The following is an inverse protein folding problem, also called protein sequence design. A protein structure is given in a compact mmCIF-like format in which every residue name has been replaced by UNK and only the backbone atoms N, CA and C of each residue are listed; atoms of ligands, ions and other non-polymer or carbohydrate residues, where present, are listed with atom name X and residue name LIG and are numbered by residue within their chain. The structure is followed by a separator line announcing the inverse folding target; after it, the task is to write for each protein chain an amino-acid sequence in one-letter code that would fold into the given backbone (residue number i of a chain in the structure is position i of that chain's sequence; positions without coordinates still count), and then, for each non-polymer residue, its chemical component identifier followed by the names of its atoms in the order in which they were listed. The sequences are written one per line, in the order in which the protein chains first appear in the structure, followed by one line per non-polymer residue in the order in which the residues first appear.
data_IF_069482976519
#
_entry.id   IF_069482976519
#
_cell.length_a   1.000
_cell.length_b   1.000
_cell.length_c   1.000
_cell.angle_alpha   90.00
_cell.angle_beta   90.00
_cell.angle_gamma   90.00
#
_symmetry.space_group_name_H-M   'P 1'
#
loop_
_entity.id
_entity.type
_entity.pdbx_description
1 polymer ?
#
# COMPACT_ATOMS: atom_id res chain seq x y z
N UNK A 1 -1.53 -3.28 -44.99
CA UNK A 1 -2.04 -2.57 -44.89
C UNK A 1 -3.09 -2.13 -43.37
N UNK A 2 -4.25 -2.62 -43.41
CA UNK A 2 -5.38 -1.71 -42.25
C UNK A 2 -4.63 -2.19 -40.98
N UNK A 3 -3.97 -3.67 -40.49
CA UNK A 3 -3.65 -3.93 -39.21
C UNK A 3 -2.42 -3.27 -38.89
N UNK A 4 -1.23 -2.58 -39.80
CA UNK A 4 -0.32 -1.95 -39.68
C UNK A 4 -1.08 -0.39 -39.31
N UNK A 5 -2.02 0.48 -39.94
CA UNK A 5 -2.59 1.05 -39.33
C UNK A 5 -3.28 1.37 -38.59
N UNK A 6 -4.05 -0.15 -37.78
CA UNK A 6 -4.83 -0.04 -36.61
C UNK A 6 -3.87 -0.01 -35.48
N UNK A 7 -2.68 -0.51 -35.50
CA UNK A 7 -1.45 -0.69 -34.40
C UNK A 7 -1.20 0.38 -34.11
N UNK A 8 -0.71 1.60 -35.62
CA UNK A 8 -0.28 2.92 -35.50
C UNK A 8 -1.25 4.27 -34.41
N UNK A 9 -2.45 3.70 -34.57
CA UNK A 9 -3.37 4.68 -33.82
C UNK A 9 -3.64 4.26 -32.74
N UNK A 10 -3.34 2.12 -32.63
CA UNK A 10 -4.45 1.94 -31.12
C UNK A 10 -3.16 2.35 -30.06
N UNK A 11 -1.87 2.36 -30.23
CA UNK A 11 -0.95 2.06 -29.46
C UNK A 11 -0.73 3.55 -28.93
N UNK A 12 -0.82 4.93 -29.66
CA UNK A 12 -0.79 5.80 -28.78
C UNK A 12 -2.19 6.73 -28.27
N UNK A 13 -3.32 6.01 -28.68
CA UNK A 13 -4.41 6.03 -28.06
C UNK A 13 -4.68 4.80 -26.49
N UNK A 14 -4.11 4.07 -26.85
CA UNK A 14 -3.69 3.27 -25.18
C UNK A 14 -2.90 3.76 -24.25
N UNK A 15 -1.70 4.22 -24.74
CA UNK A 15 -0.99 5.17 -23.70
C UNK A 15 -1.54 6.35 -22.97
N UNK A 16 -2.55 6.95 -24.19
CA UNK A 16 -2.67 8.50 -23.60
C UNK A 16 -4.50 8.01 -22.00
N UNK A 17 -4.85 6.97 -23.25
CA UNK A 17 -5.95 5.82 -21.98
C UNK A 17 -5.71 5.70 -20.51
N UNK A 18 -4.77 4.99 -20.25
CA UNK A 18 -3.60 4.52 -19.51
C UNK A 18 -3.01 5.37 -18.66
N UNK A 19 -2.98 6.26 -19.15
CA UNK A 19 -2.90 8.10 -18.22
C UNK A 19 -2.15 7.44 -16.59
N UNK A 20 -0.55 6.86 -16.87
CA UNK A 20 0.18 6.09 -15.82
C UNK A 20 0.32 7.38 -14.76
N UNK A 21 0.87 8.51 -15.59
CA UNK A 21 1.82 9.73 -15.09
C UNK A 21 0.97 10.33 -13.49
N UNK A 22 -0.78 10.17 -13.95
CA UNK A 22 -1.69 10.62 -13.07
C UNK A 22 -2.40 9.17 -12.05
N UNK A 23 -1.64 8.25 -12.76
CA UNK A 23 -1.77 7.03 -11.62
C UNK A 23 -0.70 6.59 -10.98
N UNK A 24 -0.01 6.91 -9.96
CA UNK A 24 1.07 6.46 -9.83
C UNK A 24 0.90 5.17 -8.78
N UNK A 25 -0.08 4.78 -8.16
CA UNK A 25 -0.46 3.40 -7.42
C UNK A 25 0.61 3.59 -5.96
N UNK A 26 1.22 2.46 -6.25
CA UNK A 26 2.17 2.15 -4.91
C UNK A 26 2.86 2.87 -4.61
N UNK A 27 4.00 3.35 -6.25
CA UNK A 27 5.35 4.54 -6.31
C UNK A 27 4.72 6.11 -5.66
N UNK A 28 3.30 6.34 -5.68
CA UNK A 28 3.04 7.38 -5.49
C UNK A 28 2.73 7.30 -3.84
N UNK A 29 2.17 6.08 -3.29
CA UNK A 29 1.99 5.92 -1.62
C UNK A 29 3.27 5.99 -1.09
N UNK A 30 4.34 5.44 -1.84
CA UNK A 30 5.45 5.57 -1.20
C UNK A 30 6.69 6.35 -1.05
N UNK A 31 6.19 7.31 -2.22
CA UNK A 31 6.77 8.65 -2.47
C UNK A 31 6.65 9.58 -1.16
N UNK A 32 5.03 9.88 -1.44
CA UNK A 32 4.40 10.09 -0.02
C UNK A 32 4.62 9.91 1.10
N UNK A 33 4.74 8.73 1.51
CA UNK A 33 5.54 8.28 2.88
C UNK A 33 6.72 8.82 3.21
N UNK A 34 7.70 8.65 2.28
CA UNK A 34 8.60 9.44 1.91
C UNK A 34 9.15 10.97 2.48
N UNK A 35 7.80 11.51 2.31
CA UNK A 35 7.99 12.64 2.64
C UNK A 35 7.23 13.37 4.24
N UNK A 36 6.38 12.48 4.62
CA UNK A 36 5.57 12.61 5.22
C UNK A 36 6.09 11.81 6.91
N UNK A 37 6.51 10.82 6.60
CA UNK A 37 7.16 9.81 7.73
C UNK A 37 7.67 10.25 8.85
N UNK A 38 7.56 10.52 9.92
CA UNK A 38 8.62 10.62 10.70
C UNK A 38 9.76 9.72 11.57
N UNK A 39 10.25 10.24 11.55
CA UNK A 39 11.64 8.82 12.52
C UNK A 39 10.98 8.18 13.48
N UNK A 40 10.19 8.54 14.12
CA UNK A 40 9.65 7.54 15.30
C UNK A 40 7.89 6.77 14.53
N UNK A 41 7.58 7.07 13.44
CA UNK A 41 6.48 6.94 13.26
C UNK A 41 6.48 5.17 13.06
N UNK A 42 5.26 4.65 12.56
CA UNK A 42 5.03 3.35 12.24
C UNK A 42 4.59 3.06 11.08
N UNK A 43 4.82 2.16 9.65
CA UNK A 43 4.47 2.23 8.61
C UNK A 43 3.89 0.72 8.91
N UNK A 44 2.54 0.15 9.04
CA UNK A 44 1.61 -1.07 8.56
C UNK A 44 1.31 -1.13 7.57
N UNK A 45 1.26 -2.51 7.04
CA UNK A 45 0.87 -2.48 5.50
C UNK A 45 -0.36 -3.71 5.60
N UNK A 46 -1.55 -3.61 5.62
CA UNK A 46 -3.24 -4.74 6.06
C UNK A 46 -2.47 -6.01 4.80
N UNK A 47 -2.25 -5.63 3.73
CA UNK A 47 -2.89 -6.56 2.59
C UNK A 47 -0.87 -7.28 2.22
N UNK A 48 -1.00 -8.62 2.03
CA UNK A 48 0.42 -9.33 1.47
C UNK A 48 0.39 -9.07 0.14
N UNK A 49 -0.73 -8.88 -0.50
CA UNK A 49 -0.32 -8.74 -1.75
C UNK A 49 0.06 -7.46 -2.26
N UNK A 50 -0.46 -6.27 -1.43
CA UNK A 50 0.98 -4.88 -1.86
C UNK A 50 2.09 -4.49 -0.99
N UNK A 51 2.32 -5.28 0.13
CA UNK A 51 3.26 -5.61 0.99
C UNK A 51 4.67 -5.80 0.29
N UNK A 52 4.92 -6.45 -1.03
CA UNK A 52 6.07 -6.55 -1.29
C UNK A 52 6.17 -5.33 -1.83
N UNK A 53 5.04 -5.32 -2.83
CA UNK A 53 5.53 -3.86 -3.60
C UNK A 53 5.56 -2.71 -3.07
N UNK A 54 4.99 -2.63 -1.97
CA UNK A 54 5.27 -1.36 -0.80
C UNK A 54 7.18 -1.27 -0.42
N UNK A 55 7.44 -2.69 0.32
CA UNK A 55 8.60 -2.76 0.71
C UNK A 55 9.81 -3.11 -0.61
N UNK A 56 9.85 -2.69 -1.67
CA UNK A 56 10.18 -2.68 -3.40
C UNK A 56 10.54 -0.81 -3.35
N UNK A 57 9.19 -0.57 -3.35
CA UNK A 57 9.07 1.56 -3.38
C UNK A 57 9.35 1.78 -2.38
N UNK A 58 9.57 1.59 -0.94
CA UNK A 58 9.72 1.83 0.62
C UNK A 58 11.40 2.34 0.59
N UNK A 59 11.18 4.12 0.58
CA UNK A 59 12.56 4.59 0.43
C UNK A 59 12.28 4.96 1.99
N UNK A 60 11.82 4.77 3.01
CA UNK A 60 11.66 5.30 4.17
C UNK A 60 13.14 4.57 4.92
N UNK A 61 13.38 5.29 6.09
CA UNK A 61 14.28 4.84 7.00
C UNK A 61 13.32 3.77 7.82
N UNK A 62 12.15 3.83 7.68
CA UNK A 62 11.13 2.78 8.91
C UNK A 62 10.64 1.42 8.17
N UNK A 63 10.96 0.27 8.78
CA UNK A 63 10.86 -1.10 8.28
C UNK A 63 9.04 -1.41 8.57
N UNK A 64 8.46 -1.54 7.51
CA UNK A 64 7.06 -1.95 7.39
C UNK A 64 6.88 -3.29 7.65
N UNK A 65 5.97 -3.24 8.65
CA UNK A 65 4.82 -4.33 9.23
C UNK A 65 3.93 -4.60 8.44
N UNK A 66 3.77 -5.93 7.95
CA UNK A 66 2.73 -6.65 7.90
C UNK A 66 1.73 -6.62 8.63
N UNK A 67 0.64 -6.30 8.48
CA UNK A 67 -0.46 -6.53 9.53
C UNK A 67 -1.26 -8.54 8.92
N UNK A 68 -0.71 -9.63 9.93
CA UNK A 68 -1.55 -10.74 9.20
C UNK A 68 -1.77 -11.45 10.76
N UNK A 69 -2.64 -11.82 11.13
CA UNK A 69 -3.28 -11.48 12.40
C UNK A 69 -3.74 -13.32 12.31
N UNK A 70 -4.00 -13.85 11.46
CA UNK A 70 -3.88 -15.38 11.35
C UNK A 70 -2.64 -15.95 10.28
N UNK A 71 -3.13 -17.50 9.65
CA UNK A 71 -2.18 -17.67 8.63
C UNK A 71 -2.41 -17.09 7.38
N UNK A 72 -1.66 -16.88 6.39
CA UNK A 72 -1.57 -16.35 5.04
C UNK A 72 -1.53 -17.21 4.32
N UNK A 73 -2.22 -17.62 3.28
CA UNK A 73 -2.16 -18.36 2.11
C UNK A 73 -0.92 -18.50 1.65
N UNK A 74 -0.75 -19.99 1.00
CA UNK A 74 0.74 -20.11 0.38
C UNK A 74 0.81 -19.44 -0.82
N UNK A 75 0.25 -18.74 -1.51
CA UNK A 75 0.15 -17.87 -2.60
C UNK A 75 0.44 -16.19 -2.24
N UNK A 76 0.41 -16.17 -0.82
CA UNK A 76 -0.31 -14.54 -0.65
C UNK A 76 1.68 -14.44 -0.02
N UNK A 77 2.45 -15.00 -0.58
CA UNK A 77 4.05 -14.91 -0.75
C UNK A 77 4.56 -14.99 0.83
N UNK A 78 3.81 -15.92 1.80
CA UNK A 78 4.23 -16.48 3.03
C UNK A 78 5.85 -16.68 3.06
N UNK A 79 6.22 -17.41 1.67
CA UNK A 79 7.76 -18.17 2.10
C UNK A 79 8.54 -16.95 1.84
N UNK A 80 8.53 -15.56 1.40
CA UNK A 80 9.18 -14.43 1.62
C UNK A 80 9.47 -13.87 2.39
N UNK A 81 8.62 -14.04 3.83
CA UNK A 81 8.88 -13.21 5.03
C UNK A 81 8.94 -13.77 6.06
N UNK A 82 9.81 -12.90 6.65
CA UNK A 82 10.22 -13.52 8.14
C UNK A 82 9.32 -12.82 9.64
N UNK A 83 9.38 -13.72 10.38
CA UNK A 83 8.75 -13.53 11.67
C UNK A 83 8.90 -11.76 11.67
N UNK A 84 9.69 -11.34 11.53
CA UNK A 84 9.76 -9.50 11.87
C UNK A 84 9.07 -8.88 11.17
N UNK A 85 8.61 -9.39 9.52
CA UNK A 85 7.73 -8.38 9.03
C UNK A 85 6.74 -8.66 9.27
N UNK A 86 6.31 -9.07 10.23
CA UNK A 86 4.81 -9.94 10.64
C UNK A 86 4.38 -8.79 12.21
N UNK A 87 3.09 -8.01 11.95
CA UNK A 87 2.37 -7.69 12.74
C UNK A 87 1.37 -8.33 13.46
N UNK A 88 0.67 -9.27 14.41
CA UNK A 88 -0.57 -9.67 14.38
C UNK A 88 -1.41 -9.32 15.77
N UNK A 89 -0.76 -8.23 16.13
CA UNK A 89 -2.13 -7.62 17.00
C UNK A 89 -1.17 -6.15 17.18
N UNK A 90 -2.33 -5.21 16.44
CA UNK A 90 -1.76 -3.70 16.65
C UNK A 90 -1.62 -3.31 18.14
N UNK A 91 -1.71 -4.06 19.26
CA UNK A 91 -1.86 -3.35 20.44
C UNK A 91 -0.24 -3.79 20.65
N UNK A 92 0.62 -4.74 20.32
CA UNK A 92 1.72 -5.39 20.82
C UNK A 92 2.99 -4.16 19.89
N UNK A 93 2.09 -3.69 19.18
CA UNK A 93 3.77 -3.05 18.46
C UNK A 93 3.54 -1.26 18.25
N UNK A 94 2.15 -0.77 19.20
CA UNK A 94 1.89 1.16 19.46
C UNK A 94 2.12 1.75 21.02
N UNK A 95 1.97 2.31 20.97
CA UNK A 95 2.44 3.30 22.47
C UNK A 95 1.15 4.74 22.21
N UNK A 96 0.94 4.79 23.37
CA UNK A 96 0.39 6.42 23.74
C UNK A 96 0.84 7.50 22.62
N UNK A 97 0.24 8.00 22.12
CA UNK A 97 0.71 9.17 20.86
C UNK A 97 1.54 8.65 20.24
N UNK A 98 2.17 7.16 19.78
CA UNK A 98 2.57 7.06 18.46
C UNK A 98 1.91 7.72 16.95
N UNK A 99 2.61 7.49 16.08
CA UNK A 99 1.89 8.25 14.80
C UNK A 99 1.84 6.77 13.98
N UNK A 100 0.63 6.36 13.66
CA UNK A 100 0.95 5.12 12.39
C UNK A 100 0.50 5.22 10.96
N UNK A 101 1.31 4.81 10.26
CA UNK A 101 0.95 4.97 8.90
C UNK A 101 -0.21 3.54 8.78
N UNK A 102 -0.82 3.35 7.71
CA UNK A 102 -1.70 2.27 7.51
C UNK A 102 -1.61 2.36 5.62
N UNK A 103 -1.18 1.70 4.98
CA UNK A 103 -1.24 1.07 3.80
C UNK A 103 -1.92 0.21 3.13
N UNK A 104 -3.16 0.70 2.60
CA UNK A 104 -4.37 -0.56 2.30
C UNK A 104 -4.56 -0.66 0.79
N UNK A 105 -5.35 -1.45 0.27
CA UNK A 105 -5.57 -1.38 -1.08
C UNK A 105 -7.29 -1.57 -1.16
N UNK A 106 -7.28 -1.04 -2.35
CA UNK A 106 -9.24 -1.70 -3.01
C UNK A 106 -8.71 -2.73 -4.23
N UNK A 107 -7.72 -3.05 -4.34
CA UNK A 107 -7.68 -4.13 -5.13
C UNK A 107 -7.85 -5.76 -4.77
N UNK A 108 -7.19 -6.51 -5.97
CA UNK A 108 -6.91 -7.52 -5.15
C UNK A 108 -6.24 -8.11 -4.04
N UNK A 109 -6.75 -8.51 -2.76
CA UNK A 109 -6.13 -9.01 -1.61
C UNK A 109 -6.56 -7.67 -0.75
N UNK A 110 -7.59 -6.88 -1.00
CA UNK A 110 -8.42 -6.01 -0.50
C UNK A 110 -8.79 -6.72 0.76
N UNK A 111 -8.21 -5.98 1.93
CA UNK A 111 -8.39 -6.35 3.29
C UNK A 111 -7.71 -4.95 4.39
N UNK A 112 -8.87 -4.35 4.83
CA UNK A 112 -8.89 -3.10 5.45
C UNK A 112 -8.97 -3.33 7.33
N UNK A 113 -8.13 -3.74 7.98
CA UNK A 113 -8.13 -4.19 9.30
C UNK A 113 -9.15 -3.33 10.13
N UNK A 114 -9.54 -3.94 10.60
CA UNK A 114 -10.51 -3.18 11.68
C UNK A 114 -9.09 -2.52 12.64
N UNK A 115 -8.66 -0.95 12.46
CA UNK A 115 -7.33 -0.68 13.85
C UNK A 115 -8.46 -0.56 15.35
N UNK A 116 -7.31 -0.49 15.90
CA UNK A 116 -7.74 -0.14 17.54
C UNK A 116 -8.82 0.43 17.68
N UNK A 117 -9.61 0.92 19.04
CA UNK A 117 -10.49 1.88 19.27
C UNK A 117 -9.88 3.34 19.57
N UNK A 118 -8.69 3.10 20.25
CA UNK A 118 -7.99 4.17 20.82
C UNK A 118 -7.25 4.83 19.64
N UNK A 119 -7.25 4.35 18.25
CA UNK A 119 -6.51 4.82 17.54
C UNK A 119 -7.68 6.58 16.70
N UNK A 120 -6.98 7.62 16.21
CA UNK A 120 -7.92 8.56 16.12
C UNK A 120 -7.73 8.78 14.61
N UNK A 121 -7.92 8.58 13.63
CA UNK A 121 -7.75 8.83 12.20
C UNK A 121 -7.58 10.48 11.93
N UNK A 122 -6.10 10.86 11.69
CA UNK A 122 -5.94 12.35 11.31
C UNK A 122 -6.36 12.10 9.72
N UNK A 123 -5.50 12.12 8.75
CA UNK A 123 -5.58 11.57 7.37
C UNK A 123 -5.41 10.64 6.69
N UNK A 124 -6.40 10.66 5.74
CA UNK A 124 -6.04 9.94 4.69
C UNK A 124 -6.26 10.46 3.51
N UNK A 125 -5.21 9.59 1.86
CA UNK A 125 -4.30 9.91 0.95
C UNK A 125 -4.51 8.37 0.08
N UNK A 126 -5.29 8.36 -1.29
CA UNK A 126 -5.50 7.65 -2.47
C UNK A 126 -4.95 7.76 -3.88
N UNK A 127 -3.66 7.07 -3.85
CA UNK A 127 -3.57 6.59 -5.22
C UNK A 127 -3.82 6.01 -6.47
N UNK A 128 -4.46 5.39 -7.21
CA UNK A 128 -5.12 4.91 -8.13
C UNK A 128 -3.42 4.34 -8.71
N UNK A 129 -3.60 2.64 -9.01
CA UNK A 129 -2.89 1.94 -9.67
C UNK A 129 -3.10 2.08 -11.01
N UNK A 130 -2.38 2.30 -12.12
CA UNK A 130 -2.22 2.39 -13.67
C UNK A 130 -3.28 1.48 -13.93
N UNK A 131 -4.02 0.57 -13.69
CA UNK A 131 -4.95 -0.47 -14.48
C UNK A 131 -6.22 -0.45 -13.12
N UNK A 132 -7.40 0.07 -13.74
CA UNK A 132 -8.26 0.36 -12.84
C UNK A 132 -8.58 -0.90 -11.85
N UNK A 133 -8.65 -2.27 -12.52
CA UNK A 133 -9.22 -3.12 -11.86
C UNK A 133 -8.09 -3.68 -10.84
N UNK A 134 -7.25 -2.99 -10.60
CA UNK A 134 -5.86 -3.22 -9.22
C UNK A 134 -6.20 -2.44 -8.04
N UNK A 135 -7.08 -1.14 -8.50
CA UNK A 135 -7.89 0.04 -7.51
C UNK A 135 -6.95 0.48 -7.20
N UNK A 136 -7.33 0.66 -5.93
CA UNK A 136 -6.26 2.22 -5.46
C UNK A 136 -5.25 1.75 -3.81
N UNK A 137 -4.13 1.98 -3.71
CA UNK A 137 -3.77 2.29 -2.97
C UNK A 137 -3.76 3.36 -1.75
N UNK A 138 -4.45 2.92 -1.08
CA UNK A 138 -5.07 4.21 0.38
C UNK A 138 -3.74 4.02 1.71
N UNK A 139 -3.24 5.15 1.84
CA UNK A 139 -2.64 5.57 2.82
C UNK A 139 -3.25 6.13 3.95
N UNK A 140 -3.45 5.80 5.20
CA UNK A 140 -4.27 6.48 6.24
C UNK A 140 -3.04 6.68 7.56
N UNK A 141 -3.17 7.73 7.81
CA UNK A 141 -2.37 8.47 9.28
C UNK A 141 -3.39 8.23 10.17
N UNK A 142 -2.44 7.59 11.22
CA UNK A 142 -3.52 7.90 12.76
C UNK A 142 -2.72 8.15 13.78
N UNK A 143 -3.40 8.30 14.75
CA UNK A 143 -2.81 8.76 16.41
C UNK A 143 -3.32 7.68 17.08
N UNK A 144 -2.43 7.39 18.21
CA UNK A 144 -2.79 6.73 19.44
C UNK A 144 -3.20 7.18 20.20
N UNK A 145 -4.16 7.26 20.78
CA UNK A 145 -4.93 8.06 22.31
C UNK A 145 -4.26 7.06 23.58
#
# INVERSE_FOLDING_TARGET
GIVILGSLISFPIYWINLNAKEKPGMAGAANYLKQEVGLNDKIFVGSSFIYFTFKYYNQTEIHPLLHAPGPLAHFSGAALLSPEDIIKDFYQGVKKDDIVWMTNTTGFGNYQPKVPENWAELKQERFQEVYDYRGWIIVTKYQVN
#
